data_IF_418749890916
#
_entry.id   IF_418749890916
#
_cell.length_a   1.000
_cell.length_b   1.000
_cell.length_c   1.000
_cell.angle_alpha   90.00
_cell.angle_beta   90.00
_cell.angle_gamma   90.00
#
_symmetry.space_group_name_H-M   'P 1'
#
loop_
_entity.id
_entity.type
_entity.pdbx_description
1 polymer ?
#
# COMPACT_ATOMS: atom_id res chain seq x y z
N UNK A 1 67.12 8.06 -21.21
CA UNK A 1 66.30 6.68 -21.20
C UNK A 1 64.97 6.82 -20.48
N UNK A 2 64.03 6.59 -21.19
CA UNK A 2 62.49 6.24 -20.71
C UNK A 2 62.49 5.09 -19.50
N UNK A 3 62.15 5.20 -18.21
CA UNK A 3 61.87 4.20 -17.38
C UNK A 3 60.42 3.28 -17.86
N UNK A 4 60.84 2.55 -18.50
CA UNK A 4 59.74 1.51 -18.31
C UNK A 4 58.63 1.01 -17.73
N UNK A 5 57.48 1.78 -17.55
CA UNK A 5 57.15 1.66 -16.56
C UNK A 5 56.42 -0.08 -16.25
N UNK A 6 56.25 -0.67 -15.23
CA UNK A 6 56.10 -1.34 -14.73
C UNK A 6 54.44 -2.11 -15.56
N UNK A 7 54.78 -3.24 -15.97
CA UNK A 7 53.56 -4.19 -16.41
C UNK A 7 52.09 -4.10 -15.30
N UNK A 8 51.19 -2.99 -15.77
CA UNK A 8 50.48 -2.76 -14.60
C UNK A 8 48.94 -4.20 -15.45
N UNK A 9 48.91 -5.20 -14.23
CA UNK A 9 47.97 -5.97 -14.60
C UNK A 9 46.53 -5.31 -14.85
N UNK A 10 45.89 -5.39 -16.13
CA UNK A 10 44.67 -5.03 -16.49
C UNK A 10 43.70 -5.46 -15.32
N UNK A 11 42.19 -4.56 -15.23
CA UNK A 11 41.43 -5.33 -14.53
C UNK A 11 40.62 -6.40 -15.28
N UNK A 12 40.73 -6.38 -16.99
CA UNK A 12 40.06 -7.35 -17.45
C UNK A 12 40.51 -8.99 -17.37
N UNK A 13 41.93 -8.93 -16.98
CA UNK A 13 43.21 -9.57 -17.25
C UNK A 13 42.54 -10.97 -16.07
N UNK A 14 42.76 -9.86 -14.88
CA UNK A 14 41.77 -10.03 -13.07
C UNK A 14 40.45 -11.21 -13.25
N UNK A 15 39.70 -10.39 -14.14
CA UNK A 15 37.95 -10.74 -14.63
C UNK A 15 38.16 -11.72 -15.49
N UNK A 16 39.19 -12.18 -16.48
CA UNK A 16 39.16 -13.65 -17.15
C UNK A 16 39.61 -14.78 -16.23
N UNK A 17 40.73 -14.38 -15.60
CA UNK A 17 41.48 -15.14 -14.41
C UNK A 17 40.08 -16.11 -13.87
N UNK A 18 39.10 -14.96 -13.16
CA UNK A 18 38.35 -15.90 -12.58
C UNK A 18 36.90 -15.90 -12.74
N UNK A 19 37.17 -15.72 -14.19
CA UNK A 19 35.87 -16.03 -15.24
C UNK A 19 36.20 -17.63 -15.42
N UNK A 20 37.31 -17.73 -15.74
CA UNK A 20 38.31 -19.17 -15.84
C UNK A 20 37.49 -20.37 -14.81
N UNK A 21 38.11 -19.79 -13.35
CA UNK A 21 38.08 -20.30 -11.97
C UNK A 21 36.42 -20.32 -12.23
N UNK A 22 35.38 -19.32 -12.06
CA UNK A 22 33.65 -19.29 -11.49
C UNK A 22 32.79 -20.15 -12.73
N UNK A 23 33.31 -20.25 -13.69
CA UNK A 23 32.25 -20.38 -14.96
C UNK A 23 31.76 -22.26 -14.16
N UNK A 24 30.41 -21.75 -13.94
CA UNK A 24 29.53 -23.10 -13.57
C UNK A 24 28.77 -24.18 -14.86
N UNK A 25 29.40 -23.78 -16.05
CA UNK A 25 28.97 -24.40 -17.09
C UNK A 25 30.12 -26.02 -16.57
N UNK A 26 29.70 -27.15 -17.28
CA UNK A 26 30.46 -28.00 -17.30
C UNK A 26 31.98 -28.37 -17.94
N UNK A 27 32.10 -27.42 -19.35
CA UNK A 27 32.91 -26.91 -20.00
C UNK A 27 34.07 -26.06 -19.34
N UNK A 28 33.71 -25.03 -18.12
CA UNK A 28 34.35 -24.19 -17.64
C UNK A 28 34.82 -25.24 -16.50
N UNK A 29 34.13 -26.31 -16.04
CA UNK A 29 34.45 -27.11 -14.57
C UNK A 29 35.66 -28.17 -15.32
N UNK A 30 35.28 -28.59 -16.26
CA UNK A 30 37.24 -29.38 -16.86
C UNK A 30 37.69 -28.61 -17.14
N UNK A 31 37.97 -27.23 -17.79
CA UNK A 31 38.62 -26.45 -17.88
C UNK A 31 39.45 -26.26 -16.72
N UNK A 32 38.62 -26.24 -15.88
CA UNK A 32 39.22 -25.48 -14.48
C UNK A 32 40.30 -26.77 -13.87
N UNK A 33 39.73 -27.97 -13.89
CA UNK A 33 40.61 -29.23 -13.13
C UNK A 33 41.62 -29.67 -14.11
N UNK A 34 41.81 -29.19 -15.27
CA UNK A 34 42.66 -29.35 -16.64
C UNK A 34 44.02 -28.89 -15.89
N UNK A 35 43.83 -27.29 -15.91
CA UNK A 35 44.90 -26.18 -15.01
C UNK A 35 45.10 -27.34 -14.01
N UNK A 36 44.34 -27.15 -12.65
CA UNK A 36 45.18 -27.75 -11.43
C UNK A 36 45.60 -28.83 -11.62
N UNK A 37 45.35 -30.21 -12.29
CA UNK A 37 45.84 -31.61 -12.29
C UNK A 37 47.08 -31.11 -13.39
N UNK A 38 47.51 -30.32 -14.30
CA UNK A 38 48.47 -30.17 -14.82
C UNK A 38 49.47 -29.10 -14.46
N UNK A 39 48.87 -28.20 -13.61
CA UNK A 39 49.99 -27.88 -12.44
C UNK A 39 50.46 -28.81 -11.10
N UNK A 40 50.03 -29.80 -11.08
CA UNK A 40 50.01 -30.82 -9.95
C UNK A 40 50.52 -31.32 -10.60
N UNK A 41 50.68 -32.13 -12.02
CA UNK A 41 51.42 -32.94 -12.44
C UNK A 41 53.11 -32.34 -12.51
N UNK A 42 52.95 -30.83 -13.14
CA UNK A 42 54.23 -30.54 -12.93
C UNK A 42 54.52 -30.21 -11.75
N UNK A 43 54.02 -29.94 -10.63
CA UNK A 43 54.91 -30.41 -9.12
C UNK A 43 54.88 -31.48 -9.01
N UNK A 44 54.73 -32.88 -9.56
CA UNK A 44 55.20 -33.90 -8.81
C UNK A 44 56.51 -34.31 -9.53
N UNK A 45 56.98 -33.75 -10.69
CA UNK A 45 58.13 -34.40 -11.60
C UNK A 45 58.84 -34.08 -10.93
N UNK A 46 59.89 -35.76 -10.81
CA UNK A 46 61.16 -35.53 -10.42
C UNK A 46 62.70 -34.80 -10.79
N UNK A 47 63.17 -34.17 -10.22
CA UNK A 47 64.20 -33.53 -10.57
C UNK A 47 65.31 -34.59 -11.44
N UNK A 48 65.98 -34.39 -11.96
CA UNK A 48 66.81 -35.26 -13.02
C UNK A 48 68.03 -36.08 -12.16
N UNK A 49 68.08 -35.26 -11.06
CA UNK A 49 69.22 -36.03 -10.02
C UNK A 49 68.97 -36.70 -8.66
N UNK A 50 69.43 -37.42 -8.66
CA UNK A 50 69.54 -39.27 -7.81
C UNK A 50 69.52 -38.16 -6.56
N UNK A 51 70.20 -37.72 -5.89
CA UNK A 51 70.05 -36.65 -4.63
C UNK A 51 69.40 -35.90 -4.32
N UNK A 52 68.95 -35.21 -5.42
CA UNK A 52 68.02 -33.50 -5.11
C UNK A 52 66.62 -34.84 -5.22
N UNK A 53 66.35 -35.89 -6.13
CA UNK A 53 64.89 -36.35 -6.15
C UNK A 53 65.28 -37.28 -5.03
N UNK A 54 65.56 -37.68 -4.25
CA UNK A 54 65.10 -38.27 -2.70
C UNK A 54 65.09 -36.87 -1.61
N UNK A 55 65.57 -35.91 -1.82
CA UNK A 55 65.15 -34.72 -0.81
C UNK A 55 64.07 -34.16 -1.24
N UNK A 56 63.82 -34.13 -2.39
CA UNK A 56 62.60 -33.31 -3.16
C UNK A 56 61.42 -33.98 -3.08
N UNK A 57 61.41 -35.90 -3.23
CA UNK A 57 60.20 -36.42 -2.83
C UNK A 57 59.50 -35.87 -1.12
N UNK A 58 60.83 -35.90 -0.55
CA UNK A 58 60.43 -35.69 1.31
C UNK A 58 59.55 -34.24 1.61
N UNK A 59 59.93 -33.76 0.91
CA UNK A 59 59.97 -31.86 0.66
C UNK A 59 58.20 -31.28 0.56
N UNK A 60 57.42 -32.05 -0.59
CA UNK A 60 56.17 -32.25 -1.15
C UNK A 60 55.08 -33.18 -0.24
N UNK A 61 54.83 -32.20 0.37
CA UNK A 61 53.59 -32.86 1.67
C UNK A 61 52.38 -32.26 1.30
N UNK A 62 52.39 -31.75 0.14
CA UNK A 62 50.95 -31.13 -0.47
C UNK A 62 49.97 -31.52 -1.73
N UNK A 63 50.25 -33.03 -1.88
CA UNK A 63 49.51 -33.47 -3.16
C UNK A 63 48.18 -33.89 -2.86
N UNK A 64 47.99 -34.63 -1.34
CA UNK A 64 47.16 -35.27 -1.39
C UNK A 64 46.22 -33.96 -0.58
N UNK A 65 46.10 -32.90 0.02
CA UNK A 65 45.50 -31.63 0.01
C UNK A 65 44.51 -30.97 -1.76
N UNK A 66 46.07 -30.85 -2.49
CA UNK A 66 45.10 -30.30 -3.78
C UNK A 66 44.74 -31.36 -4.56
N UNK A 67 44.60 -32.77 -4.44
CA UNK A 67 44.05 -33.44 -4.92
C UNK A 67 42.65 -33.62 -4.38
N UNK A 68 42.58 -33.43 -3.22
CA UNK A 68 41.02 -33.35 -2.59
C UNK A 68 40.08 -31.97 -2.80
N UNK A 69 41.13 -30.70 -2.90
CA UNK A 69 40.20 -29.48 -3.16
C UNK A 69 39.50 -29.43 -4.75
N UNK A 70 40.76 -30.28 -5.69
CA UNK A 70 40.40 -30.65 -7.10
C UNK A 70 38.80 -31.61 -7.11
N UNK A 71 38.87 -32.60 -6.38
CA UNK A 71 37.56 -33.36 -6.44
C UNK A 71 36.46 -32.19 -5.73
N UNK A 72 36.76 -31.51 -4.78
CA UNK A 72 36.07 -31.12 -4.22
C UNK A 72 35.09 -29.65 -5.45
N UNK A 73 36.55 -29.45 -5.98
CA UNK A 73 36.31 -28.65 -7.20
C UNK A 73 34.95 -28.91 -8.26
N UNK A 74 35.60 -30.74 -8.57
CA UNK A 74 34.56 -31.51 -9.78
C UNK A 74 33.07 -31.95 -9.17
N UNK A 75 33.04 -32.03 -7.80
CA UNK A 75 31.53 -32.90 -7.17
C UNK A 75 30.98 -31.61 -7.08
N UNK A 76 31.51 -30.35 -6.55
CA UNK A 76 30.59 -29.27 -6.65
C UNK A 76 30.44 -28.54 -7.76
N UNK A 77 29.29 -28.03 -8.28
CA UNK A 77 29.08 -27.39 -9.66
C UNK A 77 29.32 -25.56 -9.70
N UNK A 78 28.83 -25.36 -8.13
CA UNK A 78 28.14 -23.81 -7.93
C UNK A 78 29.95 -23.10 -8.20
N UNK A 79 29.59 -21.53 -8.30
CA UNK A 79 30.80 -20.60 -8.34
C UNK A 79 31.53 -20.72 -7.17
N UNK A 80 30.17 -20.55 -6.15
CA UNK A 80 30.80 -20.07 -4.64
C UNK A 80 31.72 -21.07 -4.19
N UNK A 81 31.40 -22.14 -4.14
CA UNK A 81 32.03 -23.37 -3.33
C UNK A 81 33.26 -23.78 -4.21
N UNK A 82 33.40 -23.17 -5.44
CA UNK A 82 34.46 -23.50 -6.54
C UNK A 82 36.10 -22.68 -6.28
N UNK A 83 34.95 -21.28 -6.14
CA UNK A 83 36.00 -19.69 -5.59
C UNK A 83 36.82 -20.14 -4.15
N UNK A 84 35.96 -20.28 -3.53
CA UNK A 84 36.29 -20.90 -1.78
C UNK A 84 37.47 -21.67 -1.91
N UNK A 85 37.09 -22.72 -1.95
CA UNK A 85 37.82 -24.21 -2.69
C UNK A 85 39.38 -23.68 -3.14
N UNK A 86 39.59 -22.54 -4.62
CA UNK A 86 40.83 -22.33 -4.90
C UNK A 86 40.99 -21.25 -4.12
N UNK A 87 40.60 -20.40 -3.43
CA UNK A 87 41.14 -19.75 -2.10
C UNK A 87 41.74 -19.95 -1.21
N UNK A 88 40.89 -21.31 -1.25
CA UNK A 88 41.86 -22.11 0.09
C UNK A 88 42.82 -22.88 -0.01
N UNK A 89 43.00 -23.40 -1.85
CA UNK A 89 43.90 -24.02 -2.19
C UNK A 89 45.43 -22.43 -2.46
N UNK A 90 45.07 -21.88 -2.74
CA UNK A 90 46.15 -20.24 -2.96
C UNK A 90 46.73 -19.87 -1.68
N UNK A 91 45.77 -19.90 -0.27
CA UNK A 91 46.28 -19.22 0.54
C UNK A 91 47.37 -20.49 1.19
N UNK A 92 46.91 -21.56 1.09
CA UNK A 92 47.92 -22.68 2.71
C UNK A 92 49.29 -22.79 2.04
N UNK A 93 49.60 -22.60 0.51
CA UNK A 93 50.84 -22.78 -0.12
C UNK A 93 52.01 -21.96 -0.31
N UNK A 94 53.18 -22.20 -0.33
CA UNK A 94 53.99 -21.63 -1.07
C UNK A 94 54.18 -20.71 -2.14
N UNK A 95 54.44 -19.91 -2.42
CA UNK A 95 54.79 -18.61 -3.75
C UNK A 95 56.09 -19.10 -4.65
N UNK A 96 57.00 -19.45 -4.01
CA UNK A 96 58.49 -19.45 -4.37
C UNK A 96 58.41 -19.97 -5.99
N UNK A 97 59.25 -20.12 -6.69
CA UNK A 97 59.02 -20.63 -8.31
C UNK A 97 59.36 -22.17 -8.25
N UNK A 98 58.64 -23.04 -8.57
CA UNK A 98 58.52 -24.39 -9.10
C UNK A 98 57.94 -24.74 -7.52
N UNK A 99 56.67 -23.87 -6.76
CA UNK A 99 55.72 -24.29 -6.08
C UNK A 99 54.45 -24.29 -6.85
N UNK A 100 53.36 -25.43 -5.69
CA UNK A 100 52.36 -25.44 -6.80
C UNK A 100 51.30 -24.26 -7.36
N UNK A 101 51.42 -23.66 -5.90
CA UNK A 101 50.83 -22.21 -6.34
C UNK A 101 51.24 -21.55 -7.50
N UNK A 102 52.58 -21.12 -7.57
CA UNK A 102 53.32 -21.03 -8.95
C UNK A 102 53.45 -20.94 -10.05
N UNK A 103 52.85 -22.72 -10.41
CA UNK A 103 52.68 -23.47 -11.34
C UNK A 103 50.95 -23.41 -12.06
N UNK A 104 50.30 -23.49 -10.73
CA UNK A 104 49.05 -23.22 -10.80
C UNK A 104 48.59 -22.15 -11.42
N UNK A 105 49.07 -20.59 -11.64
CA UNK A 105 48.86 -19.42 -11.54
C UNK A 105 49.64 -19.20 -13.17
N UNK A 106 50.73 -19.92 -13.70
CA UNK A 106 51.22 -19.65 -14.98
C UNK A 106 49.99 -20.59 -15.70
N UNK A 107 49.52 -21.90 -15.39
CA UNK A 107 49.04 -22.36 -16.28
C UNK A 107 47.42 -21.95 -16.15
N UNK A 108 47.11 -20.82 -15.03
CA UNK A 108 45.95 -20.33 -15.02
C UNK A 108 46.27 -19.16 -16.41
N UNK A 109 47.37 -18.45 -16.75
CA UNK A 109 47.94 -17.28 -17.47
C UNK A 109 48.17 -18.05 -18.95
N UNK A 110 48.38 -18.96 -18.93
CA UNK A 110 48.47 -19.82 -20.32
C UNK A 110 46.75 -19.80 -20.85
N UNK A 111 46.28 -20.29 -20.20
CA UNK A 111 44.35 -20.50 -20.67
C UNK A 111 43.91 -19.44 -20.83
N UNK A 112 44.40 -18.48 -20.58
CA UNK A 112 43.73 -17.03 -21.63
C UNK A 112 44.18 -16.63 -23.34
N UNK A 113 42.85 -16.43 -23.52
CA UNK A 113 43.19 -16.30 -25.09
C UNK A 113 44.13 -14.68 -25.33
N UNK A 114 45.14 -14.83 -26.40
CA UNK A 114 45.47 -13.32 -27.08
C UNK A 114 46.83 -12.99 -25.80
N UNK A 115 46.97 -13.82 -24.17
CA UNK A 115 47.97 -12.87 -23.57
C UNK A 115 49.46 -12.98 -24.15
N UNK A 116 50.20 -12.23 -24.47
CA UNK A 116 51.36 -11.91 -24.83
C UNK A 116 52.23 -12.64 -23.59
N UNK A 117 53.37 -13.35 -23.98
CA UNK A 117 54.49 -14.31 -23.16
C UNK A 117 55.34 -12.97 -22.37
N UNK A 118 55.10 -12.86 -21.14
CA UNK A 118 55.75 -12.62 -20.87
C UNK A 118 57.39 -12.96 -20.11
N UNK A 119 58.26 -12.01 -20.49
CA UNK A 119 59.45 -12.51 -20.10
C UNK A 119 59.85 -12.99 -18.96
N UNK A 120 60.54 -13.93 -18.90
CA UNK A 120 60.73 -14.93 -17.87
C UNK A 120 61.22 -13.81 -16.59
N UNK A 121 62.15 -12.97 -16.77
CA UNK A 121 62.74 -12.46 -15.73
C UNK A 121 61.45 -11.42 -14.64
N UNK A 122 60.40 -11.47 -15.52
CA UNK A 122 58.73 -10.53 -14.77
C UNK A 122 58.42 -11.26 -14.27
N UNK A 123 57.70 -12.66 -14.39
CA UNK A 123 56.98 -13.68 -14.96
C UNK A 123 56.44 -13.94 -12.92
N UNK A 124 57.42 -14.08 -12.13
CA UNK A 124 57.53 -14.11 -10.83
C UNK A 124 56.68 -12.69 -10.22
N UNK A 125 57.38 -11.62 -10.33
CA UNK A 125 56.61 -10.67 -9.78
C UNK A 125 55.08 -10.49 -10.10
N UNK A 126 54.91 -10.73 -11.66
CA UNK A 126 53.59 -10.57 -12.29
C UNK A 126 52.68 -11.79 -11.81
N UNK A 127 53.07 -12.54 -11.01
CA UNK A 127 52.13 -13.73 -10.04
C UNK A 127 52.24 -13.34 -8.95
N UNK A 128 52.76 -12.73 -8.73
CA UNK A 128 53.09 -12.46 -6.85
C UNK A 128 51.91 -11.15 -6.77
N UNK A 129 51.86 -10.08 -7.67
CA UNK A 129 50.73 -8.92 -7.87
C UNK A 129 49.27 -9.54 -8.44
N UNK A 130 49.35 -10.46 -9.52
CA UNK A 130 48.06 -11.09 -9.95
C UNK A 130 47.81 -12.16 -8.66
N UNK A 131 47.77 -12.57 -8.28
CA UNK A 131 47.43 -13.44 -6.77
C UNK A 131 46.63 -12.49 -5.73
N UNK A 132 47.39 -11.21 -5.81
CA UNK A 132 46.81 -10.39 -4.51
C UNK A 132 45.36 -9.60 -5.35
N UNK A 133 45.37 -10.02 -6.82
CA UNK A 133 44.21 -8.87 -7.33
C UNK A 133 42.97 -9.81 -7.59
N UNK A 134 43.45 -11.54 -7.23
CA UNK A 134 42.65 -12.54 -7.82
C UNK A 134 41.69 -12.83 -6.29
N UNK A 135 42.40 -12.90 -5.45
CA UNK A 135 42.10 -12.95 -4.24
C UNK A 135 41.15 -11.51 -3.46
N UNK A 136 41.68 -10.11 -4.00
CA UNK A 136 41.16 -9.38 -3.20
C UNK A 136 39.30 -9.53 -3.79
N UNK A 137 39.44 -9.93 -5.44
CA UNK A 137 38.28 -9.64 -6.07
C UNK A 137 36.99 -11.03 -5.73
N UNK A 138 37.97 -12.49 -5.31
CA UNK A 138 37.40 -13.18 -5.18
C UNK A 138 36.56 -13.02 -3.51
N UNK A 139 36.89 -12.21 -2.71
CA UNK A 139 36.98 -11.61 -1.30
C UNK A 139 35.57 -10.61 -1.48
N UNK A 140 35.38 -10.14 -2.61
CA UNK A 140 34.49 -9.05 -3.01
C UNK A 140 33.22 -10.03 -3.74
N UNK A 141 33.15 -10.36 -4.26
CA UNK A 141 32.57 -11.46 -4.91
C UNK A 141 31.71 -12.62 -3.71
N UNK A 142 32.69 -13.39 -2.95
CA UNK A 142 31.95 -13.77 -1.83
C UNK A 142 31.22 -13.51 -0.80
N UNK A 143 31.53 -11.50 -1.04
CA UNK A 143 30.89 -10.77 0.12
C UNK A 143 29.38 -10.45 -0.69
N UNK A 144 29.72 -9.96 -2.05
CA UNK A 144 28.48 -9.49 -2.57
C UNK A 144 27.36 -11.13 -2.69
N UNK A 145 27.88 -12.05 -2.50
CA UNK A 145 27.16 -13.13 -2.54
C UNK A 145 26.63 -13.09 -1.45
N UNK A 146 26.57 -13.25 -0.26
CA UNK A 146 26.58 -13.80 1.06
C UNK A 146 25.64 -12.59 1.37
N UNK A 147 25.42 -11.50 1.25
CA UNK A 147 24.72 -9.97 1.16
C UNK A 147 23.61 -10.61 0.44
N UNK A 148 23.97 -10.39 -0.63
CA UNK A 148 22.53 -10.83 -1.79
C UNK A 148 21.57 -11.82 -1.03
N UNK A 149 22.37 -13.53 -0.63
CA UNK A 149 21.39 -14.28 0.15
C UNK A 149 20.88 -13.83 1.41
N UNK A 150 21.13 -13.04 2.49
CA UNK A 150 20.91 -12.19 3.26
C UNK A 150 19.51 -11.40 3.07
N UNK A 151 19.74 -10.70 2.26
CA UNK A 151 18.50 -9.76 0.89
C UNK A 151 17.29 -10.56 1.09
N UNK A 152 17.92 -11.82 0.07
CA UNK A 152 16.65 -12.68 0.06
C UNK A 152 15.97 -13.46 0.84
N UNK A 153 16.57 -13.73 1.82
CA UNK A 153 15.84 -14.53 2.91
C UNK A 153 15.44 -13.82 3.94
N UNK A 154 15.56 -12.29 4.11
CA UNK A 154 14.86 -11.47 5.29
C UNK A 154 13.81 -11.02 4.20
N UNK A 155 13.15 -10.87 2.61
CA UNK A 155 12.28 -10.77 1.59
C UNK A 155 11.35 -12.07 1.96
N UNK A 156 12.06 -13.24 2.00
CA UNK A 156 11.02 -14.21 2.00
C UNK A 156 10.55 -14.17 3.45
N UNK A 157 10.92 -13.83 4.16
CA UNK A 157 10.64 -13.46 5.81
C UNK A 157 9.22 -12.74 6.01
N UNK A 158 9.87 -11.49 5.04
CA UNK A 158 8.75 -10.14 5.04
C UNK A 158 7.53 -10.78 3.94
N UNK A 159 7.30 -11.54 3.01
CA UNK A 159 6.37 -12.42 2.24
C UNK A 159 5.33 -12.94 3.47
N UNK A 160 6.30 -14.25 4.01
CA UNK A 160 5.65 -15.05 4.77
C UNK A 160 4.87 -14.22 5.76
N UNK A 161 5.63 -13.15 6.57
CA UNK A 161 4.81 -12.35 7.35
C UNK A 161 3.88 -11.58 7.08
N UNK A 162 4.05 -11.10 6.03
CA UNK A 162 2.54 -10.58 5.29
C UNK A 162 1.15 -11.50 4.83
N UNK A 163 1.46 -13.05 4.65
CA UNK A 163 0.90 -13.75 4.57
C UNK A 163 0.44 -14.26 5.64
N UNK A 164 1.04 -14.28 6.35
CA UNK A 164 0.12 -14.61 7.82
C UNK A 164 -0.43 -13.77 8.56
N UNK A 165 -0.37 -12.69 8.67
CA UNK A 165 -0.83 -11.55 8.46
C UNK A 165 -2.13 -10.92 8.42
N UNK A 166 -2.65 -11.47 6.88
CA UNK A 166 -3.35 -10.96 6.05
C UNK A 166 -4.39 -12.41 6.37
N UNK A 167 -3.82 -13.99 6.58
CA UNK A 167 -4.45 -15.00 6.85
C UNK A 167 -5.01 -15.11 8.23
N UNK A 168 -4.99 -13.76 9.31
CA UNK A 168 -5.16 -13.98 10.29
C UNK A 168 -6.36 -13.01 10.49
N UNK A 169 -6.27 -12.21 9.75
CA UNK A 169 -7.09 -10.54 9.04
C UNK A 169 -8.40 -11.26 8.81
N UNK A 170 -7.79 -12.16 8.08
CA UNK A 170 -9.44 -12.79 7.01
C UNK A 170 -10.41 -14.07 8.31
N UNK A 171 -9.30 -14.35 9.07
CA UNK A 171 -10.00 -15.50 9.65
C UNK A 171 -10.84 -14.50 10.87
N UNK A 172 -10.48 -13.26 11.14
CA UNK A 172 -11.12 -12.18 12.19
C UNK A 172 -12.48 -12.23 11.42
N UNK A 173 -12.50 -12.34 10.32
CA UNK A 173 -14.05 -11.82 9.47
C UNK A 173 -14.97 -13.02 9.37
N UNK A 174 -16.19 -12.55 10.22
CA UNK A 174 -17.34 -13.31 10.24
C UNK A 174 -18.25 -12.86 8.77
N UNK A 175 -18.72 -14.25 8.13
CA UNK A 175 -20.00 -13.79 7.06
C UNK A 175 -20.82 -14.40 7.32
N UNK A 176 -22.13 -14.47 7.16
CA UNK A 176 -23.71 -14.92 7.73
C UNK A 176 -24.60 -14.52 6.39
N UNK A 177 -25.62 -15.43 5.96
CA UNK A 177 -26.39 -15.16 5.07
C UNK A 177 -27.53 -14.48 5.54
N UNK A 178 -27.79 -14.39 6.99
CA UNK A 178 -28.68 -13.63 7.50
C UNK A 178 -28.38 -12.28 9.16
N UNK A 179 -28.85 -11.86 8.65
CA UNK A 179 -28.73 -10.27 10.19
C UNK A 179 -28.57 -10.76 11.28
N UNK A 180 -29.92 -11.51 11.81
CA UNK A 180 -30.10 -12.04 13.09
C UNK A 180 -28.77 -13.10 13.22
N UNK A 181 -28.56 -14.33 12.61
CA UNK A 181 -27.56 -15.24 13.06
C UNK A 181 -26.38 -13.98 13.49
N UNK A 182 -26.02 -13.38 12.32
CA UNK A 182 -24.88 -12.44 11.95
C UNK A 182 -24.78 -11.53 13.54
N UNK A 183 -26.01 -10.70 14.10
CA UNK A 183 -25.27 -10.42 15.79
C UNK A 183 -25.57 -10.91 17.00
N UNK A 184 -26.25 -12.43 16.62
CA UNK A 184 -25.75 -13.46 17.58
C UNK A 184 -24.45 -14.13 17.55
N UNK A 185 -24.34 -14.27 17.03
CA UNK A 185 -22.37 -14.84 16.71
C UNK A 185 -21.42 -13.87 17.40
N UNK A 186 -22.08 -12.71 16.83
CA UNK A 186 -20.92 -11.05 17.38
C UNK A 186 -21.10 -11.28 18.65
N UNK A 187 -22.46 -11.13 19.30
CA UNK A 187 -22.23 -11.00 20.49
C UNK A 187 -21.52 -11.72 21.72
N UNK A 188 -21.11 -13.42 20.81
CA UNK A 188 -20.14 -14.74 21.56
C UNK A 188 -19.17 -14.22 21.21
N UNK A 189 -18.84 -13.45 20.50
CA UNK A 189 -17.85 -13.32 19.91
C UNK A 189 -16.89 -11.82 19.55
N UNK A 190 -17.04 -10.89 20.50
CA UNK A 190 -16.80 -9.27 20.14
C UNK A 190 -15.87 -8.91 19.25
N UNK A 191 -14.85 -9.65 19.70
CA UNK A 191 -13.21 -9.49 18.62
C UNK A 191 -13.34 -9.79 17.19
N UNK A 192 -14.57 -9.82 16.76
CA UNK A 192 -14.28 -10.03 15.26
C UNK A 192 -15.29 -9.02 14.66
N UNK A 193 -14.90 -8.73 13.24
CA UNK A 193 -16.00 -8.13 12.43
C UNK A 193 -16.60 -8.74 11.86
N UNK A 194 -18.35 -8.42 11.73
CA UNK A 194 -19.37 -9.55 11.52
C UNK A 194 -19.72 -8.55 9.95
N UNK A 195 -20.15 -9.60 9.42
CA UNK A 195 -20.89 -9.27 7.66
C UNK A 195 -22.06 -9.65 8.11
N UNK A 196 -23.24 -9.23 7.10
CA UNK A 196 -24.43 -9.93 6.74
C UNK A 196 -24.50 -9.86 5.76
N UNK A 197 -24.70 -10.68 4.56
CA UNK A 197 -24.59 -10.65 2.93
C UNK A 197 -26.05 -11.52 2.52
N UNK A 198 -27.14 -11.36 2.26
CA UNK A 198 -28.44 -11.46 2.18
C UNK A 198 -28.57 -11.34 0.61
N UNK A 199 -29.38 -12.19 0.20
CA UNK A 199 -29.27 -12.27 -0.90
C UNK A 199 -31.66 -11.97 -0.89
N UNK A 200 -32.06 -10.78 -1.13
CA UNK A 200 -33.74 -10.44 -1.36
C UNK A 200 -33.92 -9.49 -2.56
N UNK A 201 -35.50 -10.48 -3.01
CA UNK A 201 -35.87 -9.31 -3.75
C UNK A 201 -35.00 -9.60 -5.32
N UNK A 202 -34.24 -10.48 -5.12
CA UNK A 202 -33.20 -10.28 -6.77
C UNK A 202 -32.24 -9.64 -6.16
N UNK A 203 -31.85 -8.73 -5.46
CA UNK A 203 -30.47 -7.41 -4.84
C UNK A 203 -29.52 -8.26 -3.58
N UNK A 204 -28.49 -8.29 -3.63
CA UNK A 204 -27.43 -8.73 -2.93
C UNK A 204 -27.45 -7.22 -1.83
N UNK A 205 -27.89 -7.49 -0.58
CA UNK A 205 -27.76 -6.51 0.39
C UNK A 205 -26.54 -6.93 1.43
N UNK A 206 -25.63 -5.97 1.78
CA UNK A 206 -24.56 -5.95 2.34
C UNK A 206 -24.71 -5.30 3.97
N UNK A 207 -24.68 -5.48 4.58
CA UNK A 207 -24.70 -4.74 6.22
C UNK A 207 -23.48 -4.99 7.08
N UNK A 208 -23.02 -4.32 7.21
CA UNK A 208 -21.90 -4.16 8.13
C UNK A 208 -22.17 -3.90 9.82
N UNK A 209 -21.74 -4.90 10.58
CA UNK A 209 -22.30 -5.29 12.29
C UNK A 209 -21.03 -4.46 13.05
N UNK A 210 -21.05 -3.62 13.51
CA UNK A 210 -20.25 -2.91 14.74
C UNK A 210 -20.18 -3.85 15.98
N UNK A 211 -19.10 -3.50 16.54
CA UNK A 211 -18.78 -3.93 17.98
C UNK A 211 -19.73 -3.65 19.33
N UNK A 212 -21.22 -2.77 18.50
CA UNK A 212 -21.97 -2.64 19.74
C UNK A 212 -23.32 -3.00 19.42
N UNK A 213 -23.17 -4.11 18.28
CA UNK A 213 -24.32 -4.79 17.60
C UNK A 213 -25.51 -4.13 16.62
N UNK A 214 -24.71 -2.88 16.52
CA UNK A 214 -25.16 -1.84 15.10
C UNK A 214 -24.98 -1.59 13.92
N UNK A 215 -26.27 -1.97 12.73
CA UNK A 215 -26.21 -2.40 11.94
C UNK A 215 -26.00 -1.49 10.48
N UNK A 216 -25.25 -1.02 9.52
CA UNK A 216 -24.83 -0.51 8.70
C UNK A 216 -25.02 -0.96 7.46
N UNK A 217 -26.22 -0.50 6.31
CA UNK A 217 -26.09 -0.92 4.83
C UNK A 217 -24.75 -0.41 4.54
N UNK A 218 -24.32 -1.55 3.76
CA UNK A 218 -23.16 -0.94 2.89
C UNK A 218 -23.48 -1.29 1.69
N UNK A 219 -23.04 -0.29 0.42
CA UNK A 219 -23.00 -0.65 -1.19
C UNK A 219 -22.00 -1.72 -1.47
N UNK A 220 -22.25 -2.42 -1.94
CA UNK A 220 -21.88 -3.70 -2.62
C UNK A 220 -20.97 -2.83 -3.88
N UNK A 221 -19.46 -3.40 -3.78
CA UNK A 221 -18.43 -3.23 -4.79
C UNK A 221 -19.01 -3.89 -5.92
N UNK A 222 -19.15 -3.10 -7.55
CA UNK A 222 -19.03 -3.90 -8.36
C UNK A 222 -18.24 -5.22 -8.50
N UNK A 223 -17.11 -5.59 -8.09
CA UNK A 223 -16.48 -6.71 -7.70
C UNK A 223 -17.06 -7.44 -6.99
N UNK A 224 -17.77 -7.10 -5.63
CA UNK A 224 -18.44 -7.82 -5.06
C UNK A 224 -19.81 -8.31 -5.75
N UNK A 225 -20.79 -7.84 -6.44
CA UNK A 225 -21.90 -8.26 -7.05
C UNK A 225 -21.05 -8.96 -8.29
N UNK A 226 -19.88 -8.66 -9.20
CA UNK A 226 -19.48 -9.72 -9.96
C UNK A 226 -19.52 -11.27 -9.55
N UNK A 227 -18.23 -10.79 -8.28
CA UNK A 227 -18.25 -12.66 -7.61
C UNK A 227 -19.54 -13.29 -6.78
N UNK A 228 -20.68 -12.31 -6.34
CA UNK A 228 -21.88 -13.27 -6.01
C UNK A 228 -22.70 -13.48 -7.27
N UNK A 229 -22.59 -12.82 -8.50
CA UNK A 229 -23.87 -13.44 -9.37
C UNK A 229 -22.90 -14.46 -10.44
N UNK A 230 -21.85 -14.75 -10.35
CA UNK A 230 -20.81 -16.07 -10.48
C UNK A 230 -21.45 -16.99 -9.71
N UNK A 231 -22.18 -17.05 -8.38
CA UNK A 231 -22.62 -17.93 -7.53
C UNK A 231 -23.69 -18.93 -7.95
N UNK A 232 -23.55 -20.36 -8.33
CA UNK A 232 -24.70 -21.25 -8.16
C UNK A 232 -25.63 -21.19 -7.30
N UNK A 233 -25.77 -21.03 -6.56
CA UNK A 233 -26.43 -20.56 -5.50
C UNK A 233 -26.10 -19.53 -4.16
N UNK A 234 -27.02 -19.10 -3.73
CA UNK A 234 -26.81 -17.38 -3.47
C UNK A 234 -26.94 -17.66 -1.80
N UNK A 235 -25.86 -18.50 -1.28
CA UNK A 235 -25.64 -19.49 0.11
C UNK A 235 -23.96 -19.05 0.41
N UNK A 236 -23.81 -18.39 1.14
CA UNK A 236 -21.99 -17.75 1.44
C UNK A 236 -21.40 -18.87 2.52
N UNK A 237 -22.15 -19.64 3.34
CA UNK A 237 -21.77 -20.35 3.91
C UNK A 237 -21.21 -21.71 3.46
N UNK A 238 -21.60 -22.10 2.42
CA UNK A 238 -21.67 -23.26 1.45
C UNK A 238 -20.39 -22.86 0.65
N UNK A 239 -20.07 -21.49 0.42
CA UNK A 239 -18.90 -21.41 -0.52
C UNK A 239 -17.26 -21.89 0.07
N UNK A 240 -16.75 -22.13 -1.28
CA UNK A 240 -15.34 -23.20 -0.62
C UNK A 240 -14.35 -21.50 -0.41
N UNK A 241 -13.53 -22.22 0.50
CA UNK A 241 -12.56 -21.06 1.54
C UNK A 241 -12.09 -20.02 0.26
N UNK A 242 -11.39 -19.96 -0.95
CA UNK A 242 -10.91 -19.45 -1.75
C UNK A 242 -11.70 -18.11 -2.09
N UNK A 243 -13.40 -18.48 -2.25
CA UNK A 243 -14.61 -17.43 -2.64
C UNK A 243 -14.38 -17.02 -1.60
N UNK A 244 -14.69 -17.56 -0.28
CA UNK A 244 -15.14 -16.78 0.87
C UNK A 244 -14.04 -16.14 1.07
N UNK A 245 -12.91 -16.28 1.21
CA UNK A 245 -11.46 -14.90 1.25
C UNK A 245 -11.69 -13.87 0.62
N UNK A 246 -12.29 -14.37 -0.85
CA UNK A 246 -12.30 -12.56 -1.79
C UNK A 246 -13.38 -12.38 -1.23
N UNK A 247 -14.45 -12.81 -0.93
CA UNK A 247 -15.64 -12.27 -0.72
C UNK A 247 -15.43 -11.46 0.92
N UNK A 248 -14.75 -11.94 1.77
CA UNK A 248 -14.27 -11.32 2.94
C UNK A 248 -13.43 -9.95 2.78
N UNK A 249 -12.63 -10.16 1.33
CA UNK A 249 -11.81 -9.25 1.47
C UNK A 249 -12.54 -7.79 0.91
N UNK A 250 -13.91 -7.85 -0.11
CA UNK A 250 -14.16 -6.91 -0.45
C UNK A 250 -15.19 -6.52 0.45
N UNK A 251 -16.02 -7.27 1.66
CA UNK A 251 -16.84 -6.58 2.30
C UNK A 251 -15.68 -5.42 3.58
N UNK A 252 -14.62 -6.23 3.76
CA UNK A 252 -13.65 -5.32 4.78
C UNK A 252 -13.65 -3.86 3.25
N UNK A 253 -13.51 -3.87 1.96
CA UNK A 253 -13.05 -2.69 0.94
C UNK A 253 -14.64 -1.73 1.20
N UNK A 254 -15.73 -2.56 0.72
CA UNK A 254 -16.85 -2.09 1.43
C UNK A 254 -17.31 -0.82 2.68
N UNK A 255 -16.95 -1.87 3.95
CA UNK A 255 -16.70 -0.89 4.92
C UNK A 255 -15.70 0.62 5.18
N UNK A 256 -14.42 0.02 4.71
CA UNK A 256 -13.89 0.94 4.55
C UNK A 256 -13.83 1.90 3.39
N UNK A 257 -13.98 1.67 2.75
CA UNK A 257 -15.14 3.00 1.73
C UNK A 257 -16.36 3.81 2.48
N UNK A 258 -16.96 3.20 2.73
CA UNK A 258 -17.69 3.64 3.90
C UNK A 258 -17.74 4.80 4.99
N UNK A 259 -16.22 4.23 5.55
CA UNK A 259 -15.71 4.94 6.80
C UNK A 259 -15.28 5.95 6.16
N UNK A 260 -14.59 6.19 4.67
CA UNK A 260 -14.10 7.06 4.13
C UNK A 260 -14.92 8.02 3.90
N UNK A 261 -16.09 7.81 4.04
CA UNK A 261 -17.16 9.58 3.48
C UNK A 261 -17.23 10.36 5.21
N UNK A 262 -16.75 9.35 6.56
CA UNK A 262 -16.21 10.35 6.80
C UNK A 262 -15.11 11.40 6.97
N UNK A 263 -15.40 12.61 7.33
CA UNK A 263 -14.41 13.61 7.26
C UNK A 263 -13.62 14.12 8.59
N UNK A 264 -12.25 13.51 8.52
CA UNK A 264 -11.77 13.62 10.15
C UNK A 264 -10.53 14.60 9.86
N UNK A 265 -10.38 15.74 10.36
CA UNK A 265 -9.39 16.85 10.84
C UNK A 265 -8.51 16.58 11.88
N UNK A 266 -7.45 16.20 12.17
CA UNK A 266 -7.26 15.73 13.63
C UNK A 266 -5.53 17.05 13.51
N UNK A 267 -5.64 17.44 14.54
CA UNK A 267 -4.44 18.97 14.61
C UNK A 267 -4.51 19.85 13.65
N UNK A 268 -5.56 20.17 13.59
CA UNK A 268 -5.41 21.39 12.35
C UNK A 268 -3.81 22.55 12.51
N UNK A 269 -3.45 23.03 11.67
CA UNK A 269 -2.26 23.13 11.36
C UNK A 269 -2.15 24.28 9.91
N UNK A 270 -2.15 25.71 10.77
CA UNK A 270 -1.23 26.40 8.95
C UNK A 270 -0.38 25.83 8.66
N UNK A 271 -0.38 25.57 7.37
CA UNK A 271 0.92 25.26 6.44
C UNK A 271 1.99 26.10 6.74
N UNK A 272 1.70 27.35 6.95
CA UNK A 272 3.16 28.66 6.71
C UNK A 272 3.59 28.73 8.17
N UNK A 273 2.69 28.96 8.86
CA UNK A 273 2.99 29.46 10.68
C UNK A 273 2.99 28.01 11.24
N UNK A 274 2.96 27.03 11.39
CA UNK A 274 2.44 25.44 12.06
C UNK A 274 1.81 26.02 13.24
N UNK A 275 1.11 26.86 13.36
CA UNK A 275 0.29 27.59 14.47
C UNK A 275 -1.09 26.78 14.25
N UNK A 276 -1.69 26.42 15.31
CA UNK A 276 -2.69 25.85 15.51
C UNK A 276 -4.19 26.71 14.79
N UNK A 277 -4.62 26.35 13.72
CA UNK A 277 -5.85 26.84 12.78
C UNK A 277 -7.12 26.73 14.04
N UNK A 278 -7.65 27.91 14.30
CA UNK A 278 -8.84 28.11 14.86
C UNK A 278 -9.99 27.03 14.36
N UNK A 279 -11.40 26.55 14.82
CA UNK A 279 -12.05 26.53 14.19
C UNK A 279 -13.23 27.13 13.37
N UNK A 280 -13.01 28.81 13.31
CA UNK A 280 -13.44 29.55 12.79
C UNK A 280 -12.93 29.81 11.20
N UNK A 281 -11.49 29.65 11.37
CA UNK A 281 -10.78 29.05 10.04
C UNK A 281 -11.08 28.51 9.45
N UNK A 282 -11.18 27.20 9.40
CA UNK A 282 -11.44 26.13 8.77
C UNK A 282 -12.96 26.38 8.22
N UNK A 283 -13.58 26.84 9.23
CA UNK A 283 -14.95 27.44 8.67
C UNK A 283 -14.84 28.68 7.87
N UNK A 284 -14.27 29.30 7.63
CA UNK A 284 -14.01 30.32 6.37
C UNK A 284 -13.13 30.15 5.61
N UNK A 285 -12.32 28.58 5.60
CA UNK A 285 -11.89 27.81 4.63
C UNK A 285 -12.78 27.23 3.57
N UNK A 286 -14.15 26.95 4.14
CA UNK A 286 -14.85 26.50 3.48
C UNK A 286 -15.02 24.37 3.91
N UNK A 287 -14.72 24.79 5.58
CA UNK A 287 -14.21 23.01 5.86
C UNK A 287 -15.84 22.82 6.51
N UNK A 288 -16.97 21.93 6.14
CA UNK A 288 -18.04 21.25 6.18
C UNK A 288 -18.49 19.99 6.71
N UNK A 289 -18.87 19.59 7.37
CA UNK A 289 -19.31 18.51 7.44
C UNK A 289 -18.34 17.18 7.98
N UNK A 290 -17.76 17.97 8.86
CA UNK A 290 -16.31 17.18 9.48
C UNK A 290 -16.31 17.23 10.92
N UNK A 291 -15.48 16.23 11.43
CA UNK A 291 -15.05 15.93 12.61
C UNK A 291 -13.58 16.53 12.68
N UNK A 292 -13.46 17.75 13.59
CA UNK A 292 -11.96 18.44 14.24
C UNK A 292 -11.37 17.57 15.70
N UNK A 293 -10.91 16.47 15.76
CA UNK A 293 -9.87 16.38 16.85
C UNK A 293 -8.37 17.01 17.15
N UNK A 294 -8.76 17.96 18.20
CA UNK A 294 -7.77 18.55 18.89
C UNK A 294 -6.94 17.82 20.05
N UNK A 295 -6.00 16.91 20.01
CA UNK A 295 -5.45 16.16 21.04
C UNK A 295 -4.25 17.52 21.73
N UNK A 296 -3.72 17.86 22.61
CA UNK A 296 -3.28 18.48 23.29
C UNK A 296 -2.26 17.62 24.41
N UNK A 297 -1.65 17.70 24.77
CA UNK A 297 -0.54 17.52 26.29
C UNK A 297 -1.85 17.80 27.37
N UNK A 298 -2.10 18.62 27.34
CA UNK A 298 -3.52 18.80 28.59
C UNK A 298 -4.58 18.19 28.40
N UNK A 299 -4.93 18.72 27.04
CA UNK A 299 -6.83 18.26 26.98
C UNK A 299 -6.95 17.58 25.11
N UNK A 300 -7.40 16.65 25.64
CA UNK A 300 -8.41 15.94 24.18
C UNK A 300 -10.07 16.94 24.07
N UNK A 301 -9.80 17.48 22.84
CA UNK A 301 -11.26 17.99 22.35
C UNK A 301 -11.43 17.76 21.10
N UNK A 302 -13.00 17.09 20.82
CA UNK A 302 -13.67 16.64 19.51
C UNK A 302 -14.88 18.06 18.95
N UNK A 303 -14.67 18.69 18.04
CA UNK A 303 -16.01 19.07 17.31
C UNK A 303 -16.50 18.70 16.24
N UNK A 304 -17.82 19.14 15.92
CA UNK A 304 -18.17 18.62 14.56
C UNK A 304 -18.65 19.62 14.53
N UNK A 305 -17.99 20.02 12.85
CA UNK A 305 -18.43 20.98 12.04
C UNK A 305 -19.47 20.80 10.93
N UNK A 306 -21.14 21.02 11.40
CA UNK A 306 -22.16 20.90 10.17
C UNK A 306 -22.24 21.05 8.83
N UNK A 307 -22.84 20.42 7.94
CA UNK A 307 -23.31 21.22 6.61
C UNK A 307 -23.30 22.92 6.16
N UNK A 308 -23.68 23.42 7.29
CA UNK A 308 -23.85 24.70 7.37
C UNK A 308 -23.07 26.01 7.66
N UNK A 309 -21.81 24.77 8.85
CA UNK A 309 -20.08 25.60 8.79
C UNK A 309 -20.68 26.28 10.17
N UNK A 310 -21.86 25.34 10.99
CA UNK A 310 -21.75 26.00 12.56
C UNK A 310 -20.98 24.79 13.27
N UNK A 311 -20.25 25.06 14.38
CA UNK A 311 -19.54 23.97 15.03
C UNK A 311 -20.03 23.64 16.62
N UNK A 312 -20.24 22.75 17.01
CA UNK A 312 -20.50 22.09 18.22
C UNK A 312 -19.47 21.04 18.80
N UNK A 313 -19.36 21.71 20.07
CA UNK A 313 -18.32 21.07 20.93
C UNK A 313 -18.98 19.92 21.63
N UNK A 314 -18.48 18.37 21.06
CA UNK A 314 -18.87 17.26 21.55
C UNK A 314 -18.16 16.85 23.25
N UNK A 315 -19.15 16.45 24.07
CA UNK A 315 -18.37 15.97 25.14
C UNK A 315 -18.07 14.80 25.04
N UNK A 316 -16.53 14.41 25.57
CA UNK A 316 -16.28 12.78 25.25
C UNK A 316 -16.65 12.26 26.44
N UNK A 317 -17.53 12.93 27.53
CA UNK A 317 -17.97 12.14 28.85
C UNK A 317 -19.38 11.77 28.29
N UNK A 318 -19.79 11.75 27.08
CA UNK A 318 -21.10 11.33 26.74
C UNK A 318 -20.93 9.96 25.88
N UNK A 319 -19.24 9.80 25.79
CA UNK A 319 -18.95 8.67 25.05
C UNK A 319 -17.90 7.85 25.51
N UNK A 320 -17.98 6.99 26.74
CA UNK A 320 -16.70 6.16 27.54
C UNK A 320 -15.84 5.48 26.30
N UNK A 321 -16.29 4.73 25.65
CA UNK A 321 -15.25 3.84 24.73
C UNK A 321 -14.55 4.77 23.90
N UNK A 322 -15.18 5.82 23.47
CA UNK A 322 -14.26 6.87 21.96
C UNK A 322 -12.86 7.70 23.57
N UNK A 323 -13.63 7.57 24.66
CA UNK A 323 -12.59 8.38 25.74
C UNK A 323 -12.10 7.77 25.88
N UNK A 324 -11.91 6.45 26.33
CA UNK A 324 -10.67 5.08 26.88
C UNK A 324 -10.03 5.02 25.77
N UNK A 325 -10.11 4.84 24.04
CA UNK A 325 -9.48 4.84 23.28
C UNK A 325 -8.65 5.55 23.11
N UNK A 326 -9.23 6.74 22.64
CA UNK A 326 -8.34 8.27 22.73
C UNK A 326 -7.61 8.68 24.00
N UNK A 327 -7.62 7.91 24.89
CA UNK A 327 -6.40 8.05 25.76
C UNK A 327 -5.31 6.70 25.75
N UNK A 328 -5.54 5.85 24.74
CA UNK A 328 -4.48 5.09 25.04
C UNK A 328 -3.84 5.42 23.50
N UNK A 329 -4.36 5.95 22.59
CA UNK A 329 -4.37 5.75 21.08
C UNK A 329 -3.95 7.10 20.79
N UNK A 330 -2.28 7.95 21.05
CA UNK A 330 -2.29 9.29 20.91
C UNK A 330 -1.76 9.85 19.22
N UNK A 331 -2.53 11.01 18.80
CA UNK A 331 -1.95 11.12 17.39
C UNK A 331 -0.32 11.70 16.75
N UNK A 332 0.09 11.02 15.90
CA UNK A 332 -0.77 10.79 14.71
C UNK A 332 -1.08 8.88 14.52
N UNK A 333 -2.14 9.15 14.29
CA UNK A 333 -2.41 7.60 13.98
C UNK A 333 -2.43 7.34 12.46
N UNK A 334 -2.39 5.65 12.67
CA UNK A 334 -1.61 4.91 12.09
C UNK A 334 -3.24 4.52 10.87
N UNK A 335 -3.08 3.73 10.06
CA UNK A 335 -4.42 3.55 8.85
C UNK A 335 -5.22 2.93 9.88
N UNK A 336 -5.46 1.81 10.43
CA UNK A 336 -5.74 1.01 11.54
C UNK A 336 -6.77 1.84 12.49
N UNK A 337 -6.12 2.51 13.12
CA UNK A 337 -6.09 3.60 14.03
C UNK A 337 -7.50 4.96 13.60
N UNK A 338 -7.12 5.06 12.28
CA UNK A 338 -7.39 6.03 12.11
C UNK A 338 -9.33 5.54 11.09
N UNK A 339 -9.46 4.44 11.08
CA UNK A 339 -10.01 3.13 10.52
C UNK A 339 -11.12 3.25 11.85
N UNK A 340 -10.37 2.94 12.82
CA UNK A 340 -11.16 2.63 13.88
C UNK A 340 -11.75 4.10 14.67
N UNK A 341 -11.16 4.95 15.10
CA UNK A 341 -11.54 6.06 15.00
C UNK A 341 -12.95 6.58 14.45
N UNK A 342 -12.63 6.36 13.18
CA UNK A 342 -14.05 6.45 12.16
C UNK A 342 -14.67 6.18 12.25
N UNK A 343 -14.91 4.48 13.07
CA UNK A 343 -15.72 3.57 13.23
C UNK A 343 -16.94 4.37 14.07
N UNK A 344 -15.87 4.46 15.68
CA UNK A 344 -15.81 5.11 17.07
C UNK A 344 -16.94 6.48 16.63
N UNK A 345 -16.89 7.45 15.60
CA UNK A 345 -17.55 8.69 15.25
C UNK A 345 -18.56 8.06 14.92
N UNK A 346 -19.25 7.41 14.46
CA UNK A 346 -20.61 7.00 14.28
C UNK A 346 -21.21 6.86 15.34
N UNK A 347 -20.92 6.18 16.21
CA UNK A 347 -21.98 6.59 17.49
C UNK A 347 -22.03 7.80 18.32
N UNK A 348 -21.55 8.78 17.50
CA UNK A 348 -21.39 10.30 17.88
C UNK A 348 -23.05 10.56 17.25
N UNK A 349 -23.76 11.28 18.32
CA UNK A 349 -25.17 11.97 18.09
C UNK A 349 -24.94 13.48 17.56
N UNK A 350 -24.57 13.78 16.22
CA UNK A 350 -24.24 14.94 15.60
C UNK A 350 -25.39 15.65 15.26
N UNK A 351 -26.51 15.66 15.03
CA UNK A 351 -27.93 15.79 15.03
C UNK A 351 -28.24 17.01 16.54
N UNK A 352 -28.44 17.96 16.06
CA UNK A 352 -29.22 19.05 16.93
C UNK A 352 -30.58 18.47 16.68
N UNK A 353 -31.76 18.17 17.04
CA UNK A 353 -33.09 18.01 16.74
C UNK A 353 -33.54 19.10 15.84
N UNK A 354 -33.55 19.03 14.53
CA UNK A 354 -34.50 19.85 14.47
C UNK A 354 -35.86 20.13 15.05
N UNK A 355 -36.05 20.86 15.51
CA UNK A 355 -37.88 21.03 15.92
C UNK A 355 -38.52 20.77 14.79
N UNK A 356 -39.57 19.98 15.53
CA UNK A 356 -40.39 19.52 14.43
C UNK A 356 -40.94 20.58 13.22
N UNK A 357 -41.37 22.00 14.33
CA UNK A 357 -41.67 23.22 13.27
C UNK A 357 -40.63 23.54 12.52
N UNK A 358 -39.44 23.08 12.15
CA UNK A 358 -38.41 23.66 11.48
C UNK A 358 -38.49 22.56 10.50
N UNK A 359 -38.71 21.37 10.08
CA UNK A 359 -38.99 20.57 9.42
C UNK A 359 -40.28 20.52 8.89
N UNK A 360 -41.02 21.04 9.44
CA UNK A 360 -42.72 21.45 9.23
C UNK A 360 -42.64 22.28 7.98
N UNK A 361 -41.78 23.59 8.43
CA UNK A 361 -41.50 24.78 7.77
C UNK A 361 -40.91 24.40 6.45
N UNK A 362 -39.75 23.71 6.66
CA UNK A 362 -39.27 23.24 5.41
C UNK A 362 -40.05 22.13 4.49
N UNK A 363 -40.93 21.26 4.91
CA UNK A 363 -42.04 20.56 4.32
C UNK A 363 -42.98 21.46 3.38
N UNK A 364 -43.49 22.29 4.38
CA UNK A 364 -43.62 23.57 3.67
C UNK A 364 -43.65 24.12 2.86
N UNK A 365 -42.63 24.94 2.24
CA UNK A 365 -41.89 25.32 1.84
C UNK A 365 -41.61 24.55 0.86
N UNK A 366 -41.07 23.69 0.56
CA UNK A 366 -41.11 22.31 -0.86
C UNK A 366 -42.09 21.86 -1.19
N UNK A 367 -43.13 21.89 -0.39
CA UNK A 367 -44.68 22.11 -1.01
C UNK A 367 -45.28 22.89 -1.51
N UNK A 368 -44.51 24.05 -1.32
CA UNK A 368 -45.65 25.44 -1.92
C UNK A 368 -44.43 26.05 -2.94
N UNK A 369 -43.36 24.90 -3.24
CA UNK A 369 -42.26 25.81 -4.28
C UNK A 369 -42.75 24.51 -5.17
N UNK A 370 -43.01 23.59 -5.00
CA UNK A 370 -43.55 21.80 -5.80
C UNK A 370 -45.37 22.53 -6.22
N UNK A 371 -46.47 22.76 -5.46
CA UNK A 371 -47.30 23.23 -5.42
C UNK A 371 -47.23 24.76 -6.72
N UNK A 372 -46.35 25.35 -6.67
CA UNK A 372 -46.42 26.81 -6.74
C UNK A 372 -46.04 26.62 -8.77
N UNK A 373 -45.67 25.26 -9.08
CA UNK A 373 -45.30 24.17 -10.48
C UNK A 373 -47.02 24.01 -10.89
N UNK A 374 -48.12 23.89 -10.52
CA UNK A 374 -49.17 23.54 -11.05
C UNK A 374 -50.60 24.06 -9.60
N UNK A 375 -52.34 24.51 -10.15
CA UNK A 375 -52.23 24.45 -11.56
C UNK A 375 -52.81 25.98 -11.97
N UNK A 376 -52.75 26.23 -13.68
CA UNK A 376 -53.24 27.19 -14.03
C UNK A 376 -54.36 26.59 -15.18
N UNK A 377 -55.60 26.57 -14.29
CA UNK A 377 -56.74 26.01 -15.74
C UNK A 377 -57.22 26.96 -16.63
N UNK A 378 -56.71 26.42 -17.87
CA UNK A 378 -58.15 26.17 -18.55
C UNK A 378 -57.54 25.74 -20.58
N UNK A 379 -57.94 25.09 -20.67
CA UNK A 379 -58.04 24.97 -22.33
C UNK A 379 -58.38 23.34 -22.64
N UNK A 380 -60.18 22.74 -22.58
CA UNK A 380 -60.43 21.71 -23.38
C UNK A 380 -59.63 20.91 -24.58
N UNK A 381 -59.81 19.69 -23.90
CA UNK A 381 -60.32 18.62 -25.08
C UNK A 381 -59.68 18.56 -26.03
N UNK A 382 -58.25 17.45 -26.10
CA UNK A 382 -58.27 16.75 -27.00
C UNK A 382 -56.98 16.07 -27.47
N UNK A 383 -56.83 14.40 -27.71
CA UNK A 383 -55.64 13.47 -28.18
C UNK A 383 -54.24 13.55 -27.49
N UNK A 384 -54.34 12.40 -27.02
CA UNK A 384 -52.57 11.56 -26.78
C UNK A 384 -51.65 12.61 -27.67
N UNK A 385 -50.41 12.78 -27.24
CA UNK A 385 -49.07 12.69 -27.28
C UNK A 385 -48.07 12.63 -26.72
N UNK A 386 -47.63 11.92 -26.15
CA UNK A 386 -46.24 11.74 -25.07
C UNK A 386 -44.86 12.08 -26.09
N UNK A 387 -44.13 13.17 -24.93
CA UNK A 387 -43.00 12.98 -25.25
C UNK A 387 -42.35 14.12 -26.34
N UNK A 388 -42.37 15.45 -26.42
CA UNK A 388 -41.30 16.21 -26.79
C UNK A 388 -40.92 17.33 -25.66
N UNK A 389 -39.92 17.86 -25.85
CA UNK A 389 -39.07 18.65 -24.33
C UNK A 389 -39.57 19.76 -25.14
N UNK A 390 -40.27 20.56 -24.79
CA UNK A 390 -41.02 21.72 -25.32
C UNK A 390 -39.59 22.99 -25.13
N UNK A 391 -38.86 23.44 -26.17
CA UNK A 391 -37.79 24.30 -26.25
C UNK A 391 -38.24 25.49 -26.26
N UNK A 392 -39.40 26.25 -26.57
CA UNK A 392 -39.89 27.26 -26.49
C UNK A 392 -39.44 27.87 -24.94
N UNK A 393 -39.68 27.35 -23.76
CA UNK A 393 -39.28 27.47 -22.49
C UNK A 393 -38.37 27.47 -21.79
N UNK A 394 -37.29 27.31 -23.21
CA UNK A 394 -36.02 27.19 -22.86
C UNK A 394 -35.11 28.46 -23.60
N UNK A 395 -35.81 29.38 -24.40
CA UNK A 395 -35.52 30.64 -25.01
C UNK A 395 -36.49 31.47 -23.84
N UNK A 396 -36.96 31.33 -23.53
CA UNK A 396 -37.35 32.24 -22.45
C UNK A 396 -36.41 32.28 -21.44
N UNK A 397 -36.14 31.22 -20.97
CA UNK A 397 -34.59 31.01 -19.88
C UNK A 397 -33.55 31.70 -20.19
N UNK A 398 -32.98 31.94 -21.59
CA UNK A 398 -31.88 32.44 -22.11
C UNK A 398 -32.42 33.95 -22.39
N UNK A 399 -33.00 34.24 -22.67
CA UNK A 399 -33.94 35.30 -22.58
C UNK A 399 -33.73 36.22 -21.61
N UNK A 400 -33.99 35.58 -20.36
CA UNK A 400 -34.03 35.68 -18.68
C UNK A 400 -32.60 36.10 -18.39
N UNK A 401 -31.59 35.44 -18.76
CA UNK A 401 -30.50 35.25 -18.33
C UNK A 401 -29.55 36.58 -19.56
N UNK A 402 -29.97 36.38 -20.68
CA UNK A 402 -29.17 37.51 -21.36
C UNK A 402 -29.61 38.86 -20.88
N UNK A 403 -30.80 39.08 -20.19
CA UNK A 403 -31.37 40.74 -19.87
C UNK A 403 -30.69 40.82 -18.60
N UNK A 404 -30.32 39.92 -17.46
CA UNK A 404 -29.39 40.17 -16.33
C UNK A 404 -28.10 40.19 -16.73
N UNK A 405 -27.30 39.53 -17.92
CA UNK A 405 -26.16 39.92 -17.93
C UNK A 405 -25.97 41.46 -18.62
N UNK A 406 -26.90 41.80 -19.68
CA UNK A 406 -26.72 42.87 -19.98
C UNK A 406 -27.47 44.35 -18.49
N UNK A 407 -27.87 44.00 -17.56
CA UNK A 407 -27.98 45.31 -16.50
C UNK A 407 -26.41 44.68 -15.50
N UNK A 408 -26.11 43.45 -15.65
CA UNK A 408 -24.87 43.72 -15.03
C UNK A 408 -23.82 44.67 -15.94
N UNK A 409 -23.56 44.41 -16.99
CA UNK A 409 -22.60 45.27 -17.74
C UNK A 409 -22.81 46.41 -18.11
N UNK A 410 -24.39 47.11 -17.72
CA UNK A 410 -24.96 48.13 -17.83
C UNK A 410 -24.43 49.59 -16.21
N UNK A 411 -24.08 48.49 -15.66
CA UNK A 411 -23.67 49.10 -14.14
C UNK A 411 -22.38 49.70 -13.87
N UNK A 412 -21.30 49.14 -14.86
CA UNK A 412 -20.19 49.17 -14.96
C UNK A 412 -20.08 50.63 -15.50
N UNK A 413 -19.98 51.82 -15.32
CA UNK A 413 -19.13 53.16 -15.95
C UNK A 413 -18.03 53.46 -15.23
N UNK A 414 -17.03 53.94 -15.55
CA UNK A 414 -15.66 54.24 -14.13
C UNK A 414 -15.61 55.93 -14.08
N UNK A 415 -15.89 55.78 -13.05
CA UNK A 415 -15.08 57.31 -12.44
C UNK A 415 -14.42 57.11 -11.82
N UNK A 416 -13.21 58.17 -11.56
CA UNK A 416 -12.07 58.09 -10.63
C UNK A 416 -11.65 59.06 -9.81
N UNK A 417 -11.27 58.75 -8.78
CA UNK A 417 -10.51 59.05 -7.35
C UNK A 417 -10.92 59.93 -6.43
N UNK A 418 -10.52 60.42 -5.18
CA UNK A 418 -10.15 59.30 -4.23
C UNK A 418 -10.45 59.58 -2.85
N UNK A 419 -10.20 58.96 -1.77
CA UNK A 419 -10.55 58.81 -0.02
C UNK A 419 -11.72 59.50 0.44
N UNK A 420 -12.62 58.04 1.08
CA UNK A 420 -12.10 58.55 2.73
C UNK A 420 -12.56 57.14 3.18
N UNK A 421 -12.16 56.77 4.40
CA UNK A 421 -12.35 55.85 5.27
C UNK A 421 -13.95 55.26 5.69
N UNK A 422 -13.64 54.37 5.89
CA UNK A 422 -14.68 53.38 6.82
C UNK A 422 -14.93 52.07 6.47
N UNK A 423 -15.33 51.14 7.32
CA UNK A 423 -15.92 50.04 7.29
C UNK A 423 -15.89 49.12 6.16
N UNK A 424 -15.21 47.70 6.36
CA UNK A 424 -15.19 46.72 5.44
C UNK A 424 -15.99 45.36 6.03
N UNK A 425 -17.07 46.03 5.49
CA UNK A 425 -18.13 44.36 5.88
C UNK A 425 -17.36 43.62 4.55
N UNK A 426 -17.80 41.80 5.33
CA UNK A 426 -16.69 40.94 4.36
C UNK A 426 -17.56 40.38 3.17
N UNK A 427 -16.82 40.23 2.79
CA UNK A 427 -17.18 39.81 1.09
C UNK A 427 -18.28 38.96 0.95
N UNK A 428 -18.77 38.56 0.56
CA UNK A 428 -19.59 37.44 0.12
C UNK A 428 -19.12 36.14 0.01
N UNK A 429 -19.42 35.11 0.19
CA UNK A 429 -18.67 34.09 0.34
C UNK A 429 -18.54 33.26 -0.94
N UNK A 430 -17.85 32.96 -1.17
CA UNK A 430 -17.29 32.34 -2.73
C UNK A 430 -18.33 31.07 -2.75
N UNK A 431 -18.73 31.22 -4.28
CA UNK A 431 -19.70 30.48 -4.50
C UNK A 431 -19.38 28.91 -4.61
N UNK A 432 -20.04 27.73 -4.02
CA UNK A 432 -19.20 26.67 -4.26
C UNK A 432 -19.78 25.92 -5.49
N UNK A 433 -18.51 24.71 -5.51
CA UNK A 433 -18.50 24.14 -6.89
C UNK A 433 -19.77 23.01 -7.19
N UNK A 434 -20.40 22.81 -8.57
CA UNK A 434 -21.50 22.34 -8.59
C UNK A 434 -21.34 20.54 -7.58
N UNK A 435 -20.19 19.94 -7.84
CA UNK A 435 -19.83 18.85 -7.13
C UNK A 435 -20.35 18.81 -5.71
N UNK A 436 -19.99 19.62 -5.03
CA UNK A 436 -20.80 19.85 -3.72
C UNK A 436 -21.87 20.22 -3.46
N UNK A 437 -22.90 20.41 -3.76
CA UNK A 437 -24.50 20.72 -3.94
C UNK A 437 -24.42 19.37 -4.30
N UNK A 438 -24.18 18.15 -4.46
CA UNK A 438 -24.80 17.31 -5.29
C UNK A 438 -24.53 15.84 -4.06
N UNK A 439 -23.17 16.26 -3.42
CA UNK A 439 -22.81 15.84 -2.12
C UNK A 439 -23.87 15.99 -0.79
N UNK A 440 -23.94 17.52 -0.99
CA UNK A 440 -25.00 17.96 0.25
C UNK A 440 -26.62 17.19 -0.12
N UNK A 441 -26.94 17.25 -1.37
CA UNK A 441 -28.21 16.93 -1.52
C UNK A 441 -28.56 15.71 -1.08
N UNK A 442 -27.36 14.59 -0.82
CA UNK A 442 -27.75 13.36 -0.67
C UNK A 442 -27.53 13.04 1.35
N UNK A 443 -27.19 14.02 1.82
CA UNK A 443 -26.72 14.24 3.12
C UNK A 443 -28.76 14.32 4.08
N UNK A 444 -29.24 14.50 3.80
CA UNK A 444 -30.83 14.60 4.06
C UNK A 444 -31.31 13.40 4.04
N UNK A 445 -30.86 12.51 2.92
CA UNK A 445 -31.61 11.17 2.94
C UNK A 445 -31.04 9.66 3.43
N UNK A 446 -29.63 10.35 3.50
CA UNK A 446 -28.57 9.26 4.83
C UNK A 446 -29.26 9.22 6.30
N UNK A 447 -29.67 10.56 6.77
CA UNK A 447 -30.21 10.52 8.27
C UNK A 447 -32.06 9.96 7.82
N UNK A 448 -32.34 10.15 7.17
CA UNK A 448 -34.13 9.98 6.67
C UNK A 448 -33.67 8.53 6.80
N UNK A 449 -33.22 7.65 5.96
CA UNK A 449 -32.60 6.11 6.27
C UNK A 449 -32.63 5.64 7.53
N UNK A 450 -32.01 6.62 8.33
CA UNK A 450 -31.71 5.75 9.88
C UNK A 450 -33.25 5.93 10.76
N UNK A 451 -33.68 7.03 10.19
CA UNK A 451 -34.84 7.29 10.91
C UNK A 451 -36.15 6.15 10.44
N UNK A 452 -36.35 5.94 9.49
CA UNK A 452 -37.03 4.76 8.50
C UNK A 452 -36.69 3.41 8.65
N UNK A 453 -35.61 3.07 9.07
CA UNK A 453 -35.19 1.83 9.47
C UNK A 453 -35.89 1.21 11.04
N UNK A 454 -35.33 2.25 12.21
CA UNK A 454 -36.29 2.18 13.41
C UNK A 454 -37.96 2.20 13.24
N UNK A 455 -38.19 2.76 12.55
CA UNK A 455 -39.98 2.87 12.07
C UNK A 455 -40.16 1.21 11.83
N UNK A 456 -39.38 0.89 10.46
CA UNK A 456 -39.40 -0.77 10.27
C UNK A 456 -39.78 -1.67 11.06
N UNK A 457 -38.67 -1.51 12.09
CA UNK A 457 -38.68 -2.54 13.56
C UNK A 457 -39.82 -2.63 14.07
N UNK A 458 -39.98 -1.16 14.56
CA UNK A 458 -41.62 -0.76 15.50
C UNK A 458 -42.60 -1.82 14.96
N UNK A 459 -42.54 -1.86 13.36
CA UNK A 459 -43.87 -2.21 12.93
C UNK A 459 -43.93 -3.56 12.41
N UNK A 460 -42.28 -3.95 12.50
CA UNK A 460 -42.37 -5.79 12.36
C UNK A 460 -42.35 -6.24 13.91
N UNK A 461 -42.01 -5.68 14.95
CA UNK A 461 -42.18 -6.21 16.14
C UNK A 461 -43.38 -6.28 16.47
N UNK A 462 -44.68 -5.73 16.34
CA UNK A 462 -46.00 -4.97 16.58
C UNK A 462 -47.12 -6.27 15.42
N UNK A 463 -46.48 -6.13 14.52
CA UNK A 463 -47.27 -7.12 13.67
C UNK A 463 -46.76 -8.82 13.81
N UNK A 464 -45.63 -8.69 14.37
CA UNK A 464 -45.19 -10.40 15.31
C UNK A 464 -46.05 -10.78 16.74
N UNK A 465 -46.36 -9.82 17.58
CA UNK A 465 -47.02 -10.06 18.91
C UNK A 465 -48.81 -9.87 18.27
N UNK A 466 -49.43 -9.41 17.07
CA UNK A 466 -50.28 -9.79 16.85
C UNK A 466 -50.58 -11.28 16.35
N UNK A 467 -49.73 -11.38 15.72
CA UNK A 467 -50.55 -12.91 14.99
C UNK A 467 -49.97 -14.09 16.03
N UNK A 468 -49.87 -13.85 17.65
CA UNK A 468 -49.34 -14.87 18.54
C UNK A 468 -50.75 -15.02 19.67
N UNK A 469 -51.67 -13.84 19.53
CA UNK A 469 -52.91 -13.91 19.72
C UNK A 469 -53.94 -14.33 19.06
#
# INVERSE_FOLDING_TARGET
MPKKKPLEISKEFVNQVLAIIADESEEGRRKIIAIARRAEEKYERPIKSWLTGWFYQYTRTRGEKVEQSIDVMQKFPDAYTRLLEFKLIISDGEWKIGSYNYLLFLELIDAIPDYASIDESFIHSFILELKELVIKQIDSFMFQYKSTLESIKAREIERQTIRQNERQSIENILIFNELTVAKEMLSQQPDKTGFSLSFKNDLWNLFWIDENGETYPLSPSNELILKLTTLEEPNIEKLNKVSLKQIKKECVKARDQYLSKIQVIINPEDKKSHAPLSIENLIINGVTSTFVLRDTEKETNLWWINSMGVSSKISLTDYPKLNSWLATHKPPFNETDGLQFKANLLHIKTTQPFSASKIESMNEMLEKVLKKQGPRDAFTKDNLNIGRLDLESFDNIKLHLEDRVKKIAERTTPVSEPLHEATAIPNPPKKLKPERYTALSQLPNFWRQHDMAEKVEEVQTLVSHLNKN
#
